data_IF_748196791458
#
_entry.id   IF_748196791458
#
_cell.length_a   1.000
_cell.length_b   1.000
_cell.length_c   1.000
_cell.angle_alpha   90.00
_cell.angle_beta   90.00
_cell.angle_gamma   90.00
#
_symmetry.space_group_name_H-M   'P 1'
#
loop_
_entity.id
_entity.type
_entity.pdbx_description
1 polymer ?
#
# COMPACT_ATOMS: atom_id res chain seq x y z
N UNK A 1 -2.39 -14.50 -33.49
CA UNK A 1 -1.84 -14.70 -32.70
C UNK A 1 -2.07 -13.39 -31.69
N UNK A 2 -1.69 -14.05 -30.09
CA UNK A 2 -2.17 -13.21 -29.01
C UNK A 2 -3.92 -12.37 -29.32
N UNK A 3 -4.36 -13.13 -28.13
CA UNK A 3 -5.64 -12.63 -28.02
C UNK A 3 -5.35 -11.34 -26.87
N UNK A 4 -6.49 -10.44 -26.98
CA UNK A 4 -6.28 -9.48 -25.89
C UNK A 4 -6.88 -10.21 -24.48
N UNK A 5 -5.55 -9.24 -23.28
CA UNK A 5 -5.92 -9.87 -22.24
C UNK A 5 -6.74 -8.53 -21.72
N UNK A 6 -7.80 -8.13 -21.53
CA UNK A 6 -8.28 -6.87 -20.69
C UNK A 6 -8.40 -7.25 -19.52
N UNK A 7 -6.97 -6.67 -18.50
CA UNK A 7 -6.56 -6.93 -17.25
C UNK A 7 -7.96 -6.21 -16.75
N UNK A 8 -9.10 -6.87 -16.35
CA UNK A 8 -9.89 -6.87 -15.48
C UNK A 8 -9.66 -6.47 -13.91
N UNK A 9 -9.20 -5.28 -13.57
CA UNK A 9 -9.03 -5.14 -12.51
C UNK A 9 -10.23 -4.76 -11.37
N UNK A 10 -11.01 -5.37 -11.32
CA UNK A 10 -12.49 -5.24 -10.22
C UNK A 10 -11.89 -5.56 -9.40
N UNK A 11 -11.90 -4.73 -8.18
CA UNK A 11 -11.69 -4.97 -6.88
C UNK A 11 -12.47 -6.40 -6.43
N UNK A 12 -11.32 -7.48 -5.67
CA UNK A 12 -12.04 -8.65 -5.30
C UNK A 12 -12.63 -7.78 -3.87
N UNK A 13 -13.64 -8.01 -3.59
CA UNK A 13 -14.82 -7.49 -2.15
C UNK A 13 -13.55 -7.03 -0.81
N UNK A 14 -12.80 -8.31 -0.74
CA UNK A 14 -11.47 -7.51 0.19
C UNK A 14 -11.02 -6.57 -0.02
N UNK A 15 -10.64 -6.14 -1.16
CA UNK A 15 -9.66 -4.85 -1.87
C UNK A 15 -10.43 -3.57 -0.96
N UNK A 16 -11.19 -3.25 0.05
CA UNK A 16 -11.69 -2.52 0.16
C UNK A 16 -10.82 -1.23 0.95
N UNK A 17 -9.80 -1.75 0.86
CA UNK A 17 -8.81 -0.56 1.83
C UNK A 17 -7.46 -0.91 1.56
N UNK A 18 -6.72 -1.32 0.46
CA UNK A 18 -5.54 -1.98 -0.06
C UNK A 18 -5.06 -1.44 -1.58
N UNK A 19 -4.15 0.01 -1.17
CA UNK A 19 -3.66 0.46 -2.30
C UNK A 19 -3.01 -0.36 -3.09
N UNK A 20 -3.34 -0.84 -4.20
CA UNK A 20 -2.20 -1.11 -5.31
C UNK A 20 -0.92 -0.56 -6.38
N UNK A 21 0.05 -0.73 -5.57
CA UNK A 21 0.96 0.03 -6.70
C UNK A 21 1.45 -0.22 -7.46
N UNK A 22 1.84 0.58 -9.03
CA UNK A 22 2.39 0.27 -10.20
C UNK A 22 3.70 -0.50 -10.17
N UNK A 23 4.25 -1.33 -10.07
CA UNK A 23 5.81 -1.51 -10.08
C UNK A 23 6.26 -0.93 -11.42
N UNK A 24 6.15 -0.96 -12.40
CA UNK A 24 7.11 0.08 -13.64
C UNK A 24 7.79 1.34 -12.84
N UNK A 25 7.33 2.29 -11.82
CA UNK A 25 7.55 3.38 -11.69
C UNK A 25 8.31 2.84 -10.61
N UNK A 26 8.58 1.89 -10.11
CA UNK A 26 9.58 1.71 -8.42
C UNK A 26 11.02 0.81 -8.79
N UNK A 27 11.77 1.70 -8.13
CA UNK A 27 13.23 0.88 -8.37
C UNK A 27 13.14 -0.19 -7.70
N UNK A 28 14.65 -0.98 -8.14
CA UNK A 28 14.21 -2.48 -6.91
C UNK A 28 14.14 -2.47 -5.75
N UNK A 29 15.12 -1.31 -5.21
CA UNK A 29 15.13 -0.98 -3.54
C UNK A 29 13.71 -1.18 -2.95
N UNK A 30 12.83 -0.28 -3.79
CA UNK A 30 11.44 -0.21 -3.11
C UNK A 30 10.60 -1.31 -3.29
N UNK A 31 11.09 -1.84 -4.35
CA UNK A 31 9.85 -3.33 -4.25
C UNK A 31 10.17 -4.31 -3.55
N UNK A 32 12.07 -4.29 -2.73
CA UNK A 32 12.36 -5.00 -1.63
C UNK A 32 11.86 -4.79 -0.44
N UNK A 33 11.36 -3.29 -0.48
CA UNK A 33 11.03 -2.77 0.70
C UNK A 33 12.07 -2.48 1.61
N UNK A 34 13.27 -2.33 0.68
CA UNK A 34 14.25 -1.57 1.06
C UNK A 34 14.30 0.23 1.61
N UNK A 35 13.30 0.89 0.57
CA UNK A 35 13.56 2.24 0.18
C UNK A 35 11.77 2.76 0.44
N UNK A 36 11.34 3.73 0.81
CA UNK A 36 10.52 4.08 0.30
C UNK A 36 10.10 4.32 -0.67
N UNK A 37 8.60 3.97 -0.31
CA UNK A 37 8.32 3.90 -2.35
C UNK A 37 7.71 5.31 -2.52
N UNK A 38 7.82 6.31 -2.09
CA UNK A 38 7.23 8.16 -1.88
C UNK A 38 8.93 8.77 -2.18
N UNK A 39 9.38 8.80 -1.10
CA UNK A 39 10.76 9.83 -0.74
C UNK A 39 11.95 8.79 -0.89
N UNK A 40 11.69 7.53 -1.86
CA UNK A 40 13.12 6.85 -1.92
C UNK A 40 14.46 6.51 -0.41
N UNK A 41 14.17 7.47 0.01
CA UNK A 41 14.72 7.12 1.70
C UNK A 41 15.06 5.49 2.09
N UNK A 42 16.18 5.10 2.63
CA UNK A 42 16.69 4.10 2.96
C UNK A 42 16.68 3.72 4.16
N UNK A 43 17.07 5.27 4.84
CA UNK A 43 17.09 5.29 6.46
C UNK A 43 16.29 6.16 6.74
N UNK A 44 15.82 6.27 7.73
CA UNK A 44 15.66 5.12 8.84
C UNK A 44 14.38 4.16 7.66
N UNK A 45 14.84 2.52 7.79
CA UNK A 45 14.02 1.61 7.10
C UNK A 45 13.03 1.37 6.97
N UNK A 46 12.24 1.55 5.59
CA UNK A 46 11.10 1.30 5.77
C UNK A 46 10.12 0.14 6.81
N UNK A 47 9.00 0.41 7.20
CA UNK A 47 8.37 -0.66 8.05
C UNK A 47 6.97 -0.74 7.82
N UNK A 48 6.57 0.37 7.50
CA UNK A 48 4.63 0.29 6.92
C UNK A 48 4.48 0.25 6.02
N UNK A 49 3.39 -0.97 6.14
CA UNK A 49 3.06 -1.38 5.06
C UNK A 49 2.03 -0.45 4.09
N UNK A 50 1.86 0.19 2.94
CA UNK A 50 1.15 0.88 2.45
C UNK A 50 0.01 0.48 1.54
N UNK A 51 0.36 -0.44 0.97
CA UNK A 51 -0.05 -1.20 0.04
C UNK A 51 0.63 -2.48 -0.69
N UNK A 52 -0.29 -3.51 -1.83
CA UNK A 52 0.64 -4.01 -3.01
C UNK A 52 0.87 -4.08 -3.78
N UNK A 53 1.76 -4.64 -4.36
CA UNK A 53 2.14 -4.69 -6.11
C UNK A 53 1.08 -5.72 -6.65
N UNK A 54 0.91 -5.51 -8.17
CA UNK A 54 -0.01 -6.56 -9.00
C UNK A 54 0.63 -8.49 -8.50
N UNK A 55 1.62 -8.66 -8.29
CA UNK A 55 2.56 -10.01 -7.86
C UNK A 55 2.07 -9.73 -6.43
N UNK A 56 1.25 -9.41 -5.33
CA UNK A 56 1.02 -9.27 -3.97
C UNK A 56 2.47 -8.53 -3.50
N UNK A 57 3.27 -8.44 -3.97
CA UNK A 57 4.49 -8.36 -2.76
C UNK A 57 3.98 -7.01 -1.95
N UNK A 58 4.42 -6.61 -0.47
CA UNK A 58 4.09 -5.95 0.38
C UNK A 58 4.50 -4.43 -0.60
N UNK A 59 4.39 -2.91 -0.56
CA UNK A 59 4.82 -2.07 -0.65
C UNK A 59 5.35 -1.34 0.93
N UNK A 60 6.31 -1.03 1.23
CA UNK A 60 6.80 -0.32 2.10
C UNK A 60 6.72 1.52 2.64
N UNK A 61 6.52 2.11 2.95
CA UNK A 61 6.67 3.71 3.57
C UNK A 61 7.22 3.99 4.69
N UNK A 62 8.17 4.43 4.51
CA UNK A 62 8.61 5.30 5.90
C UNK A 62 7.35 6.12 6.90
N UNK A 63 7.09 5.87 8.36
CA UNK A 63 5.95 6.30 8.98
C UNK A 63 5.85 8.10 8.19
N UNK A 64 6.67 9.01 8.31
CA UNK A 64 6.21 10.66 8.00
C UNK A 64 4.87 10.02 6.40
N UNK A 65 5.91 9.30 5.74
CA UNK A 65 5.33 9.31 4.20
C UNK A 65 4.40 8.14 4.49
N UNK A 66 4.09 7.29 5.32
CA UNK A 66 2.95 5.85 5.75
C UNK A 66 1.89 6.97 6.21
N UNK A 67 2.06 8.28 6.66
CA UNK A 67 0.85 9.09 7.90
C UNK A 67 0.34 9.66 6.08
N UNK A 68 0.94 10.43 5.58
CA UNK A 68 0.23 11.06 4.50
C UNK A 68 -0.78 9.93 3.41
N UNK A 69 -0.60 8.57 3.54
CA UNK A 69 -0.75 7.65 2.30
C UNK A 69 -1.79 7.08 3.33
N UNK A 70 -1.67 6.97 4.18
CA UNK A 70 -2.64 5.46 5.34
C UNK A 70 -3.97 6.25 5.63
N UNK A 71 -5.42 6.46 5.07
CA UNK A 71 -6.21 7.18 5.94
C UNK A 71 -6.56 6.88 7.51
N UNK A 72 -6.30 8.09 8.17
CA UNK A 72 -6.39 8.03 9.69
C UNK A 72 -7.42 7.21 9.94
N UNK A 73 -7.34 5.81 11.03
CA UNK A 73 -8.16 4.92 11.40
C UNK A 73 -10.02 5.99 11.45
N UNK A 74 -10.91 5.96 10.68
CA UNK A 74 -12.10 6.70 11.39
C UNK A 74 -12.21 6.70 12.76
N UNK A 75 -12.18 7.29 13.60
CA UNK A 75 -11.93 7.00 15.15
C UNK A 75 -13.64 6.35 15.49
N UNK A 76 -13.40 4.60 15.43
CA UNK A 76 -14.38 4.23 15.81
C UNK A 76 -15.53 4.56 17.06
N UNK A 77 -16.32 5.82 17.12
CA UNK A 77 -16.95 5.88 18.37
C UNK A 77 -17.38 4.97 19.03
N UNK A 78 -17.23 3.78 19.46
CA UNK A 78 -17.61 3.37 20.61
C UNK A 78 -17.86 3.64 21.85
N UNK A 79 -19.18 4.17 21.88
CA UNK A 79 -20.57 4.32 22.82
C UNK A 79 -19.91 3.31 24.05
N UNK A 80 -19.42 3.94 25.21
CA UNK A 80 -19.05 3.27 26.28
C UNK A 80 -20.75 3.10 26.93
N UNK A 81 -21.22 2.00 27.22
CA UNK A 81 -22.40 0.94 27.39
C UNK A 81 -22.27 1.92 28.99
N UNK A 82 -23.41 2.49 28.94
CA UNK A 82 -23.59 2.92 31.04
C UNK A 82 -24.35 2.10 31.38
N UNK A 83 -23.99 1.31 32.49
CA UNK A 83 -24.50 0.30 33.74
C UNK A 83 -23.53 -0.79 33.31
#
# INVERSE_FOLDING_TARGET
MAAGSVMNWGPTRTARGMLTFDPEGLSAAQRDGDACVVCHKRWPRPRVRVGCLPDDSAVLACGDCAEALLPAPMATVVAFPSR
#
